data_IF_526043432794
#
_entry.id   IF_526043432794
#
_cell.length_a   1.000
_cell.length_b   1.000
_cell.length_c   1.000
_cell.angle_alpha   90.00
_cell.angle_beta   90.00
_cell.angle_gamma   90.00
#
_symmetry.space_group_name_H-M   'P 1'
#
loop_
_entity.id
_entity.type
_entity.pdbx_description
1 polymer ?
#
# COMPACT_ATOMS: atom_id res chain seq x y z
N UNK A 1 4.93 -2.59 -52.48
CA UNK A 1 4.47 -3.42 -51.62
C UNK A 1 5.21 -3.78 -50.54
N UNK A 2 6.26 -4.53 -50.65
CA UNK A 2 6.80 -4.68 -49.22
C UNK A 2 7.87 -3.26 -48.72
N UNK A 3 8.05 -2.62 -49.07
CA UNK A 3 8.47 -1.51 -47.92
C UNK A 3 7.35 -1.33 -47.44
N UNK A 4 5.58 -1.00 -47.56
CA UNK A 4 5.07 -0.61 -46.48
C UNK A 4 4.79 -2.22 -45.88
N UNK A 5 4.48 -3.14 -46.32
CA UNK A 5 4.90 -4.44 -45.00
C UNK A 5 5.80 -4.41 -44.02
N UNK A 6 6.86 -4.00 -44.47
CA UNK A 6 8.11 -3.78 -43.53
C UNK A 6 7.78 -2.62 -42.65
N UNK A 7 7.51 -1.66 -43.43
CA UNK A 7 6.91 -0.46 -42.19
C UNK A 7 5.98 -0.84 -41.22
N UNK A 8 4.57 -1.48 -41.63
CA UNK A 8 3.68 -2.11 -40.74
C UNK A 8 3.97 -3.16 -39.72
N UNK A 9 5.23 -3.77 -39.85
CA UNK A 9 5.98 -5.01 -39.03
C UNK A 9 6.55 -4.25 -38.15
N UNK A 10 7.47 -3.51 -38.01
CA UNK A 10 8.29 -2.43 -37.61
C UNK A 10 7.65 -1.30 -36.32
N UNK A 11 6.37 -1.12 -37.14
CA UNK A 11 5.48 -0.36 -36.08
C UNK A 11 4.79 -0.98 -35.09
N UNK A 12 4.42 -2.20 -35.83
CA UNK A 12 3.94 -3.39 -34.31
C UNK A 12 4.68 -3.49 -33.66
N UNK A 13 5.88 -4.05 -34.39
CA UNK A 13 7.09 -4.56 -33.38
C UNK A 13 7.60 -3.66 -32.21
N UNK A 14 7.60 -2.30 -32.85
CA UNK A 14 8.09 -1.16 -31.68
C UNK A 14 6.90 -1.09 -30.63
N UNK A 15 5.89 -1.07 -30.52
CA UNK A 15 4.59 -0.88 -30.36
C UNK A 15 4.51 -1.83 -28.81
N UNK A 16 4.99 -3.12 -29.19
CA UNK A 16 4.55 -4.27 -28.70
C UNK A 16 6.15 -4.51 -27.73
N UNK A 17 7.05 -4.23 -28.13
CA UNK A 17 8.30 -3.88 -27.39
C UNK A 17 8.63 -2.95 -26.55
N UNK A 18 7.78 -1.69 -26.64
CA UNK A 18 7.62 -0.56 -25.98
C UNK A 18 6.94 -1.31 -24.52
N UNK A 19 5.48 -1.87 -25.00
CA UNK A 19 4.56 -2.26 -24.13
C UNK A 19 4.62 -3.08 -22.95
N UNK A 20 5.75 -4.28 -23.87
CA UNK A 20 6.72 -5.35 -22.70
C UNK A 20 7.51 -4.46 -21.87
N UNK A 21 8.48 -3.28 -22.28
CA UNK A 21 9.13 -3.13 -21.41
C UNK A 21 8.68 -2.19 -20.07
N UNK A 22 7.79 -1.49 -20.59
CA UNK A 22 6.40 -0.94 -19.67
C UNK A 22 5.79 -2.05 -18.86
N UNK A 23 5.52 -2.92 -19.20
CA UNK A 23 4.68 -3.69 -18.35
C UNK A 23 5.78 -4.43 -17.30
N UNK A 24 6.68 -5.09 -17.74
CA UNK A 24 7.79 -4.94 -16.83
C UNK A 24 8.67 -4.56 -16.07
N UNK A 25 8.60 -3.17 -16.36
CA UNK A 25 9.40 -2.16 -15.25
C UNK A 25 8.18 -1.96 -14.36
N UNK A 26 6.84 -2.11 -14.77
CA UNK A 26 5.74 -1.98 -14.17
C UNK A 26 5.52 -3.32 -13.24
N UNK A 27 5.88 -4.48 -13.20
CA UNK A 27 5.74 -5.91 -12.00
C UNK A 27 7.32 -5.50 -11.40
N UNK A 28 8.21 -5.03 -11.85
CA UNK A 28 9.47 -5.37 -11.03
C UNK A 28 9.22 -3.98 -10.06
N UNK A 29 8.54 -3.03 -9.99
CA UNK A 29 8.38 -1.72 -9.29
C UNK A 29 7.42 -2.28 -8.23
N UNK A 30 6.57 -3.13 -8.67
CA UNK A 30 5.27 -3.67 -7.88
C UNK A 30 5.45 -4.70 -7.32
N UNK A 31 6.59 -5.83 -7.46
CA UNK A 31 6.90 -6.49 -6.54
C UNK A 31 7.57 -6.29 -5.49
N UNK A 32 8.18 -5.44 -5.15
CA UNK A 32 8.85 -4.67 -4.06
C UNK A 32 7.85 -3.80 -3.49
N UNK A 33 6.94 -3.05 -3.95
CA UNK A 33 5.92 -3.10 -3.00
C UNK A 33 5.55 -3.45 -1.38
N UNK A 34 5.97 -3.05 -0.42
CA UNK A 34 5.30 -3.84 0.63
C UNK A 34 4.16 -3.72 1.07
N UNK A 35 3.11 -4.86 1.39
CA UNK A 35 1.63 -5.23 1.37
C UNK A 35 1.64 -4.18 2.37
N UNK A 36 0.25 -3.43 2.48
CA UNK A 36 -0.47 -2.84 3.34
C UNK A 36 -1.31 -3.05 4.38
N UNK A 37 -1.39 -4.36 4.50
CA UNK A 37 -2.50 -4.92 5.27
C UNK A 37 -2.09 -4.94 6.73
N UNK A 38 -1.55 -4.58 7.19
CA UNK A 38 -0.98 -3.76 8.63
C UNK A 38 -1.76 -2.85 8.68
N UNK A 39 -2.19 -1.90 8.32
CA UNK A 39 -2.88 -0.73 8.25
C UNK A 39 -4.40 -0.71 8.38
N UNK A 40 -4.93 -1.83 7.90
CA UNK A 40 -6.58 -2.00 8.04
C UNK A 40 -6.79 -2.61 9.46
N UNK A 41 -5.85 -3.76 10.22
CA UNK A 41 -5.96 -4.05 10.87
C UNK A 41 -5.36 -3.67 12.50
N UNK A 42 -4.66 -2.84 12.11
CA UNK A 42 -3.66 -1.37 13.72
C UNK A 42 -3.93 -1.21 14.48
N UNK A 43 -3.98 -1.85 15.59
CA UNK A 43 -4.74 -1.99 16.35
C UNK A 43 -3.69 -1.19 17.66
N UNK A 44 -3.54 -0.30 17.63
CA UNK A 44 -2.56 0.55 18.42
C UNK A 44 -2.77 0.32 20.13
N UNK A 45 -2.29 -0.02 20.82
CA UNK A 45 -2.47 -0.29 22.10
C UNK A 45 -2.73 1.43 22.93
N UNK A 46 -4.02 1.68 23.74
CA UNK A 46 -4.49 2.60 23.72
C UNK A 46 -4.84 2.40 26.18
N UNK A 47 -4.98 3.85 26.87
CA UNK A 47 -5.25 3.76 27.79
C UNK A 47 -5.94 2.58 28.11
N UNK A 48 -5.45 2.01 29.44
CA UNK A 48 -6.68 1.09 29.94
C UNK A 48 -6.92 1.84 31.35
N UNK A 49 -8.22 2.26 31.35
CA UNK A 49 -8.59 3.34 32.92
C UNK A 49 -9.10 1.96 33.82
N UNK A 50 -8.52 2.36 34.83
CA UNK A 50 -9.48 1.42 36.74
C UNK A 50 -10.20 3.22 37.05
N UNK A 51 -12.07 2.34 37.16
CA UNK A 51 -12.97 3.05 37.88
C UNK A 51 -12.91 2.89 39.10
N UNK A 52 -13.60 3.94 40.16
CA UNK A 52 -14.07 3.78 41.63
C UNK A 52 -15.17 3.37 40.99
N UNK A 53 -16.18 2.70 42.34
CA UNK A 53 -17.99 2.51 42.22
C UNK A 53 -18.37 4.16 41.41
N UNK A 54 -18.06 4.93 41.95
CA UNK A 54 -19.03 5.92 41.44
C UNK A 54 -18.28 6.74 39.85
N UNK A 55 -17.76 5.73 39.22
CA UNK A 55 -16.90 5.84 37.97
C UNK A 55 -15.92 7.13 37.73
N UNK A 56 -15.25 7.13 38.99
CA UNK A 56 -14.15 8.01 39.16
C UNK A 56 -12.70 7.37 38.47
N UNK A 57 -11.63 7.99 38.07
CA UNK A 57 -10.25 7.22 37.36
C UNK A 57 -9.33 6.86 38.64
N UNK A 58 -9.56 5.90 39.14
CA UNK A 58 -8.44 5.87 40.24
C UNK A 58 -7.01 5.38 39.94
N UNK A 59 -7.26 5.19 38.37
CA UNK A 59 -5.12 4.27 37.85
C UNK A 59 -5.57 4.69 36.19
N UNK A 60 -4.47 4.78 35.63
CA UNK A 60 -4.45 5.03 33.66
C UNK A 60 -3.15 4.08 33.73
N UNK A 61 -2.94 3.02 32.96
CA UNK A 61 -1.97 2.00 32.60
C UNK A 61 -1.59 1.95 30.92
N UNK A 62 -0.38 2.38 30.66
CA UNK A 62 -0.38 2.62 29.10
C UNK A 62 1.41 2.66 29.30
N UNK A 63 1.72 1.94 28.28
CA UNK A 63 3.22 2.42 27.09
C UNK A 63 3.67 3.93 27.00
N UNK A 64 2.25 4.22 26.21
CA UNK A 64 2.49 4.90 25.57
C UNK A 64 1.22 5.86 25.17
N UNK A 65 0.94 6.99 26.04
CA UNK A 65 -0.32 7.91 26.05
C UNK A 65 -1.10 8.42 24.53
N UNK A 66 -1.96 7.55 24.24
CA UNK A 66 -2.59 8.03 22.80
C UNK A 66 -4.31 7.73 23.04
N UNK A 67 -4.53 8.99 22.84
CA UNK A 67 -6.16 9.43 23.02
C UNK A 67 -6.65 9.54 21.24
N UNK A 68 -7.79 8.40 21.11
CA UNK A 68 -8.30 8.37 19.74
C UNK A 68 -9.01 9.73 19.71
N UNK A 69 -8.86 10.53 18.72
CA UNK A 69 -9.32 11.53 18.05
C UNK A 69 -10.50 11.23 16.93
N UNK A 70 -11.84 11.88 17.03
CA UNK A 70 -13.00 11.32 16.32
C UNK A 70 -12.85 12.29 15.08
#
# INVERSE_FOLDING_TARGET
EQLVRLALMATTACVVSGFLLFASAYLYVAGDLPRVDTLADYRPPIITRVLSDEGEIIAEFAKERRIVVP
#
